data_IF_974167991937
#
_entry.id   IF_974167991937
#
_cell.length_a   1.000
_cell.length_b   1.000
_cell.length_c   1.000
_cell.angle_alpha   90.00
_cell.angle_beta   90.00
_cell.angle_gamma   90.00
#
_symmetry.space_group_name_H-M   'P 1'
#
loop_
_entity.id
_entity.type
_entity.pdbx_description
1 polymer ?
#
# COMPACT_ATOMS: atom_id res chain seq x y z
N UNK A 1 9.05 5.93 -8.36
CA UNK A 1 10.70 6.84 -9.08
C UNK A 1 10.37 6.14 -10.48
N UNK A 2 10.61 7.26 -11.58
CA UNK A 2 10.98 6.79 -12.63
C UNK A 2 12.02 5.82 -12.83
N UNK A 3 12.53 5.58 -11.99
CA UNK A 3 14.51 5.30 -11.84
C UNK A 3 14.38 3.55 -11.35
N UNK A 4 15.44 2.90 -12.10
CA UNK A 4 15.47 1.47 -11.33
C UNK A 4 15.63 1.21 -10.01
N UNK A 5 15.12 0.13 -9.68
CA UNK A 5 15.02 -0.38 -8.19
C UNK A 5 16.51 -0.42 -7.57
N UNK A 6 17.32 -1.16 -8.47
CA UNK A 6 18.99 -0.88 -7.85
C UNK A 6 19.28 0.64 -7.44
N UNK A 7 18.68 1.56 -7.99
CA UNK A 7 19.52 2.91 -8.30
C UNK A 7 18.56 3.64 -7.35
N UNK A 8 17.88 3.13 -6.48
CA UNK A 8 16.91 4.21 -5.59
C UNK A 8 17.45 4.14 -4.52
N UNK A 9 17.18 5.31 -3.43
CA UNK A 9 18.08 5.85 -2.16
C UNK A 9 16.59 4.96 -1.00
N UNK A 10 15.37 4.62 -1.08
CA UNK A 10 14.58 4.29 -0.85
C UNK A 10 14.12 2.73 -1.14
N UNK A 11 14.11 2.15 -0.03
CA UNK A 11 13.89 0.50 -0.05
C UNK A 11 12.22 0.78 -0.45
N UNK A 12 11.44 -0.01 -1.92
CA UNK A 12 10.50 0.05 -1.83
C UNK A 12 9.55 -1.21 -1.16
N UNK A 13 10.12 -1.81 -1.06
CA UNK A 13 10.24 -3.51 -0.24
C UNK A 13 9.66 -2.78 1.13
N UNK A 14 9.92 -1.72 1.84
CA UNK A 14 9.76 -1.30 3.54
C UNK A 14 9.58 -0.35 3.71
N UNK A 15 8.39 0.39 2.40
CA UNK A 15 7.25 1.50 2.54
C UNK A 15 6.39 0.98 2.04
N UNK A 16 5.28 1.08 2.92
CA UNK A 16 3.59 0.86 2.17
C UNK A 16 3.05 1.21 1.27
N UNK A 17 2.31 0.43 0.85
CA UNK A 17 1.68 0.34 -0.39
C UNK A 17 0.53 1.75 -0.54
N UNK A 18 0.65 2.58 -0.50
CA UNK A 18 -0.32 4.12 -0.45
C UNK A 18 0.80 5.18 -0.45
N UNK A 19 1.58 4.92 0.49
CA UNK A 19 2.47 5.99 0.18
C UNK A 19 3.21 6.50 -1.32
N UNK A 20 3.33 5.34 -1.76
CA UNK A 20 4.66 5.53 -2.86
C UNK A 20 4.19 4.21 -3.84
N UNK A 21 4.15 3.83 -5.06
CA UNK A 21 3.38 4.88 -5.81
C UNK A 21 1.76 5.16 -5.67
N UNK A 22 1.04 6.28 -5.75
CA UNK A 22 0.03 6.21 -5.34
C UNK A 22 -1.48 5.29 -5.73
N UNK A 23 -2.14 4.52 -5.55
CA UNK A 23 -2.67 3.54 -6.23
C UNK A 23 -4.09 4.05 -6.26
N UNK A 24 -4.75 4.10 -7.64
CA UNK A 24 -5.92 4.34 -8.06
C UNK A 24 -6.88 3.61 -6.78
N UNK A 25 -8.08 4.51 -7.02
CA UNK A 25 -8.90 3.47 -5.24
C UNK A 25 -10.40 3.82 -5.87
N UNK A 26 -10.94 2.51 -6.38
CA UNK A 26 -12.33 3.04 -6.60
C UNK A 26 -13.22 2.90 -5.33
N UNK A 27 -12.69 2.30 -4.75
CA UNK A 27 -13.32 1.56 -3.67
C UNK A 27 -12.34 1.33 -2.24
N UNK A 28 -12.78 2.21 -1.17
CA UNK A 28 -11.56 2.40 -0.23
C UNK A 28 -12.80 1.81 1.06
N UNK A 29 -11.83 1.72 2.17
CA UNK A 29 -12.74 1.13 3.83
C UNK A 29 -11.56 1.28 4.53
N UNK A 30 -11.78 2.17 5.40
CA UNK A 30 -11.54 2.66 6.77
C UNK A 30 -11.70 1.69 8.04
N UNK A 31 -11.10 0.74 8.71
CA UNK A 31 -11.30 0.09 9.81
C UNK A 31 -10.57 0.98 10.85
N UNK A 32 -11.17 2.14 11.55
CA UNK A 32 -11.01 1.66 13.14
C UNK A 32 -10.97 1.02 14.23
N UNK A 33 -10.04 0.96 14.97
CA UNK A 33 -9.91 0.06 16.10
C UNK A 33 -9.21 0.56 17.43
N UNK A 34 -8.95 -0.31 17.95
CA UNK A 34 -8.85 0.26 19.45
C UNK A 34 -7.77 -0.98 20.03
N UNK A 35 -6.68 -0.92 20.16
CA UNK A 35 -5.95 -1.79 20.47
C UNK A 35 -6.17 -1.94 22.29
N UNK A 36 -6.73 -3.25 22.87
CA UNK A 36 -7.28 -3.84 24.01
C UNK A 36 -6.32 -4.52 24.70
N UNK A 37 -5.38 -5.93 23.98
CA UNK A 37 -4.40 -6.54 24.64
C UNK A 37 -3.15 -5.77 23.84
N UNK A 38 -2.22 -5.33 24.10
CA UNK A 38 -1.06 -5.20 23.73
C UNK A 38 0.24 -5.94 22.87
N UNK A 39 0.10 -7.21 23.50
CA UNK A 39 1.12 -8.47 23.55
C UNK A 39 0.18 -8.82 22.28
N UNK A 40 -1.01 -9.54 22.13
CA UNK A 40 -1.75 -10.46 21.67
C UNK A 40 -2.05 -9.38 19.95
N UNK A 41 -2.01 -8.00 20.69
CA UNK A 41 -1.78 -7.39 19.13
C UNK A 41 -0.96 -7.09 18.33
N UNK A 42 0.47 -7.12 18.86
CA UNK A 42 1.80 -7.38 18.11
C UNK A 42 2.09 -8.83 17.93
N UNK A 43 2.01 -9.87 18.67
CA UNK A 43 1.41 -11.33 17.79
C UNK A 43 1.03 -11.15 16.21
N UNK A 44 -0.44 -11.09 16.35
CA UNK A 44 -0.73 -11.11 15.39
C UNK A 44 -0.99 -10.30 14.12
N UNK A 45 0.07 -8.49 14.47
CA UNK A 45 -0.04 -7.79 13.61
C UNK A 45 1.24 -8.00 12.77
N UNK A 46 2.29 -8.70 13.71
CA UNK A 46 3.43 -9.53 13.03
C UNK A 46 3.02 -11.11 12.30
N UNK A 47 2.00 -11.34 12.51
CA UNK A 47 1.03 -12.67 11.41
C UNK A 47 0.79 -11.72 10.51
N UNK A 48 0.22 -10.53 10.17
CA UNK A 48 -0.56 -10.07 8.87
C UNK A 48 0.83 -9.32 8.64
N UNK A 49 2.23 -9.14 8.76
CA UNK A 49 3.26 -8.61 8.04
C UNK A 49 4.05 -9.78 7.39
N UNK A 50 4.12 -10.85 8.48
CA UNK A 50 5.01 -11.98 7.55
C UNK A 50 3.90 -12.86 6.80
N UNK A 51 2.92 -13.02 6.34
CA UNK A 51 2.07 -13.38 5.38
C UNK A 51 1.75 -12.61 4.27
N UNK A 52 2.34 -11.38 4.18
CA UNK A 52 2.28 -10.77 2.82
C UNK A 52 0.84 -9.39 2.59
N UNK A 53 0.15 -9.72 3.83
CA UNK A 53 -1.04 -8.96 3.54
C UNK A 53 -0.80 -7.46 3.81
N UNK A 54 -0.25 -6.60 4.40
CA UNK A 54 0.50 -5.22 3.99
C UNK A 54 0.97 -5.48 3.29
N UNK A 55 0.07 -4.81 1.79
CA UNK A 55 1.18 -4.10 0.51
C UNK A 55 2.14 -3.18 0.91
N UNK A 56 3.04 -3.63 -0.18
CA UNK A 56 4.55 -2.33 -0.14
C UNK A 56 4.46 -1.85 -1.31
N UNK A 57 5.20 -1.09 -1.11
CA UNK A 57 5.46 0.38 -2.82
C UNK A 57 6.12 -0.97 -4.16
N UNK A 58 6.70 -1.53 -3.49
CA UNK A 58 7.28 -3.11 -4.78
C UNK A 58 6.07 -3.57 -5.24
N UNK A 59 5.36 -3.81 -4.63
CA UNK A 59 3.87 -4.29 -4.87
C UNK A 59 2.71 -3.51 -5.60
N UNK A 60 2.53 -2.85 -5.35
CA UNK A 60 2.03 -1.57 -5.74
C UNK A 60 2.75 -1.63 -7.22
N UNK A 61 4.04 -1.16 -7.41
CA UNK A 61 3.98 -0.34 -8.73
C UNK A 61 4.25 -2.07 -9.57
N UNK A 62 4.74 -3.16 -9.55
CA UNK A 62 4.52 -4.51 -10.19
C UNK A 62 3.13 -4.60 -10.53
N UNK A 63 2.13 -4.49 -9.93
CA UNK A 63 1.11 -4.36 -10.24
C UNK A 63 0.76 -3.43 -11.32
N UNK A 64 1.02 -1.76 -11.31
CA UNK A 64 0.85 -0.89 -12.34
C UNK A 64 1.57 -1.16 -13.40
N UNK A 65 2.87 -1.65 -13.38
CA UNK A 65 3.72 -1.97 -14.42
C UNK A 65 2.95 -3.08 -14.96
N UNK A 66 2.49 -4.25 -14.63
CA UNK A 66 1.56 -4.91 -15.16
C UNK A 66 0.55 -4.97 -16.22
N UNK A 67 -0.20 -3.52 -15.50
CA UNK A 67 -1.36 -3.21 -16.49
C UNK A 67 -1.29 -1.46 -17.12
N UNK A 68 0.38 -1.67 -17.09
CA UNK A 68 0.65 -0.29 -17.93
C UNK A 68 0.50 1.22 -17.52
N UNK A 69 -0.32 1.06 -16.14
CA UNK A 69 -0.39 2.68 -15.26
C UNK A 69 0.50 3.01 -14.74
N UNK A 70 2.00 2.78 -14.58
CA UNK A 70 2.54 3.06 -13.73
C UNK A 70 3.58 4.26 -13.70
N UNK A 71 3.80 4.80 -15.18
CA UNK A 71 3.79 6.24 -15.66
C UNK A 71 2.64 7.53 -15.00
N UNK A 72 1.12 6.87 -15.46
CA UNK A 72 0.49 7.76 -15.31
C UNK A 72 -0.13 7.80 -13.53
N UNK A 73 0.74 6.89 -12.79
CA UNK A 73 0.56 6.61 -11.53
C UNK A 73 1.25 7.44 -10.68
N UNK A 74 2.55 7.92 -11.55
CA UNK A 74 3.37 9.00 -10.72
C UNK A 74 3.16 10.93 -11.63
N UNK A 75 1.99 10.35 -12.81
CA UNK A 75 1.93 11.60 -13.02
C UNK A 75 1.21 12.67 -12.15
N UNK A 76 1.12 13.88 -12.58
CA UNK A 76 0.40 14.87 -11.75
C UNK A 76 -1.38 14.99 -12.13
N UNK A 77 -1.85 14.38 -12.71
CA UNK A 77 -2.92 14.06 -13.79
C UNK A 77 -3.38 12.63 -14.04
N UNK A 78 -4.54 12.12 -13.86
CA UNK A 78 -4.75 10.65 -14.36
C UNK A 78 -5.75 10.32 -14.99
N UNK A 79 -6.10 9.98 -16.23
CA UNK A 79 -7.29 9.53 -16.92
C UNK A 79 -8.19 8.81 -16.06
N UNK A 80 -9.44 8.30 -16.17
CA UNK A 80 -10.14 7.64 -15.85
C UNK A 80 -9.96 6.10 -16.73
N UNK A 81 -9.94 4.95 -15.59
CA UNK A 81 -9.73 3.88 -16.66
C UNK A 81 -11.41 3.53 -16.17
N UNK A 82 -12.13 2.87 -17.58
CA UNK A 82 -13.26 2.59 -17.55
C UNK A 82 -13.67 1.04 -16.69
N UNK A 83 -14.48 1.23 -16.17
CA UNK A 83 -14.82 -0.29 -15.56
C UNK A 83 -14.69 -1.54 -16.02
N UNK A 84 -14.81 -1.83 -17.21
CA UNK A 84 -14.71 -3.04 -17.77
C UNK A 84 -13.40 -2.87 -18.44
N UNK A 85 -12.20 -1.90 -17.72
CA UNK A 85 -10.90 -2.24 -18.12
C UNK A 85 -9.97 -2.21 -16.78
N UNK A 86 -10.74 -2.31 -15.61
CA UNK A 86 -10.16 -2.28 -14.64
C UNK A 86 -9.63 -3.94 -14.08
N UNK A 87 -8.20 -4.02 -13.67
CA UNK A 87 -7.80 -5.14 -13.00
C UNK A 87 -7.51 -4.76 -11.76
N UNK A 88 -8.36 -6.28 -10.84
CA UNK A 88 -8.72 -5.78 -9.41
C UNK A 88 -7.57 -6.19 -8.73
N UNK A 89 -7.39 -4.92 -7.95
CA UNK A 89 -6.04 -4.94 -6.69
C UNK A 89 -6.70 -4.72 -5.10
N UNK A 90 -6.55 -5.16 -4.36
CA UNK A 90 -6.46 -4.79 -2.80
C UNK A 90 -5.41 -4.78 -2.40
N UNK A 91 -5.44 -3.68 -1.83
CA UNK A 91 -4.06 -3.08 -1.13
C UNK A 91 -4.48 -3.21 0.62
N UNK A 92 -3.84 -3.05 1.18
CA UNK A 92 -3.94 -3.41 2.79
C UNK A 92 -2.81 -2.40 3.36
N UNK A 93 -3.09 -1.24 4.18
CA UNK A 93 -1.99 -0.35 5.03
C UNK A 93 -2.53 -0.55 6.33
N UNK A 94 -1.71 -0.23 7.12
CA UNK A 94 -2.06 0.21 8.89
C UNK A 94 -1.07 1.37 8.94
N UNK A 95 -1.88 2.05 9.74
CA UNK A 95 -1.46 3.89 10.36
C UNK A 95 -1.85 3.81 12.02
N UNK A 96 -1.24 4.26 12.53
CA UNK A 96 -1.04 4.47 14.06
C UNK A 96 -1.17 5.49 14.54
N UNK A 97 -2.24 6.08 15.32
CA UNK A 97 -2.46 7.54 15.80
C UNK A 97 -1.16 7.37 17.39
N UNK A 98 -0.69 8.74 17.44
CA UNK A 98 -0.48 8.84 18.60
C UNK A 98 -0.31 8.23 20.14
N UNK A 99 -2.11 8.51 20.04
CA UNK A 99 -2.89 7.32 21.44
C UNK A 99 -2.44 6.27 21.24
N UNK A 100 -2.31 5.82 19.43
CA UNK A 100 -2.09 4.28 19.75
C UNK A 100 -0.77 3.87 19.43
N UNK A 101 0.23 4.25 19.60
CA UNK A 101 2.00 3.95 19.60
C UNK A 101 2.20 4.80 21.30
N UNK A 102 1.00 5.01 22.00
CA UNK A 102 1.73 4.99 23.52
C UNK A 102 0.77 4.11 24.76
N UNK A 103 0.11 3.11 23.89
CA UNK A 103 -0.37 1.88 24.18
C UNK A 103 0.71 0.38 24.91
#
# INVERSE_FOLDING_TARGET
>A
MPVDKKDRVVDTDNIQGSIWPRLPKYYESYLFFKITNKERFRKYLRVLVDSGEVTTGSQCEDHLNAVGEFEEACAHSRRDVPESEREAFTAVNVAFTHMGLLK
#
